data_IF_148807819649
#
_entry.id   IF_148807819649
#
_cell.length_a   1.000
_cell.length_b   1.000
_cell.length_c   1.000
_cell.angle_alpha   90.00
_cell.angle_beta   90.00
_cell.angle_gamma   90.00
#
_symmetry.space_group_name_H-M   'P 1'
#
loop_
_entity.id
_entity.type
_entity.pdbx_description
1 polymer ?
#
# COMPACT_ATOMS: atom_id res chain seq x y z
N UNK A 1 -15.96 3.25 -3.69
CA UNK A 1 -15.96 4.67 -3.62
C UNK A 1 -17.25 5.47 -3.08
N UNK A 2 -18.33 5.02 -2.99
CA UNK A 2 -19.75 5.12 -2.29
C UNK A 2 -19.87 4.25 -1.08
N UNK A 3 -19.43 3.35 -0.77
CA UNK A 3 -19.29 2.60 0.93
C UNK A 3 -17.94 3.26 1.62
N UNK A 4 -17.35 4.04 0.94
CA UNK A 4 -16.03 5.20 1.55
C UNK A 4 -17.16 5.94 1.86
N UNK A 5 -17.93 6.65 1.32
CA UNK A 5 -18.70 8.08 1.52
C UNK A 5 -19.96 7.15 2.68
N UNK A 6 -19.95 6.33 2.73
CA UNK A 6 -21.66 5.77 3.82
C UNK A 6 -22.80 5.42 2.78
N UNK A 7 -22.23 6.17 1.41
CA UNK A 7 -23.69 5.84 0.49
C UNK A 7 -24.36 4.18 -0.54
N UNK A 8 -23.37 3.45 0.36
CA UNK A 8 -23.25 1.69 -0.21
C UNK A 8 -22.82 1.09 0.68
N UNK A 9 -23.40 -0.45 0.30
CA UNK A 9 -22.58 -1.68 0.75
C UNK A 9 -21.78 -2.32 -0.34
N UNK A 10 -20.82 -2.93 0.21
CA UNK A 10 -19.86 -3.20 -1.61
C UNK A 10 -20.20 -4.60 -1.04
N UNK A 11 -20.98 -5.76 -2.30
CA UNK A 11 -20.84 -6.82 -1.76
C UNK A 11 -19.53 -7.39 -3.08
N UNK A 12 -19.39 -8.41 -2.64
CA UNK A 12 -18.29 -9.40 -3.88
C UNK A 12 -18.94 -10.51 -4.37
N UNK A 13 -18.76 -10.49 -5.54
CA UNK A 13 -19.28 -11.77 -6.01
C UNK A 13 -20.00 -12.90 -5.54
N UNK A 14 -18.78 -13.61 -4.40
CA UNK A 14 -19.02 -14.69 -3.26
C UNK A 14 -19.97 -14.41 -2.50
N UNK A 15 -20.41 -13.12 -1.94
CA UNK A 15 -21.52 -12.63 -0.79
C UNK A 15 -22.96 -12.85 -1.43
N UNK A 16 -23.27 -13.00 -3.04
CA UNK A 16 -24.07 -13.07 -3.65
C UNK A 16 -24.96 -14.63 -3.74
N UNK A 17 -23.84 -15.69 -3.94
CA UNK A 17 -24.14 -16.64 -3.52
C UNK A 17 -25.06 -17.02 -2.69
N UNK A 18 -25.04 -15.90 -1.30
CA UNK A 18 -25.79 -16.43 -0.49
C UNK A 18 -26.62 -15.16 -0.10
N UNK A 19 -28.45 -16.18 -0.39
CA UNK A 19 -29.70 -14.62 -0.20
C UNK A 19 -29.93 -14.01 0.85
N UNK A 20 -29.33 -14.52 1.96
CA UNK A 20 -29.62 -13.77 2.99
C UNK A 20 -28.54 -12.48 3.04
N UNK A 21 -27.37 -12.27 3.02
CA UNK A 21 -26.48 -11.43 2.88
C UNK A 21 -26.88 -10.56 1.54
N UNK A 22 -27.29 -10.86 0.86
CA UNK A 22 -28.24 -9.48 -0.85
C UNK A 22 -29.47 -9.18 0.32
N UNK A 23 -30.43 -9.91 0.79
CA UNK A 23 -31.57 -9.37 1.44
C UNK A 23 -31.04 -8.29 2.97
N UNK A 24 -30.21 -8.78 3.44
CA UNK A 24 -30.07 -7.75 5.10
C UNK A 24 -29.09 -7.00 4.38
N UNK A 25 -28.17 -6.39 3.33
CA UNK A 25 -27.79 -5.64 2.83
C UNK A 25 -28.37 -5.03 1.98
N UNK A 26 -29.47 -4.87 1.58
CA UNK A 26 -30.96 -4.34 0.94
C UNK A 26 -31.89 -3.97 1.83
N UNK A 27 -31.80 -4.53 2.72
CA UNK A 27 -32.76 -4.01 4.42
C UNK A 27 -31.94 -2.64 4.76
N UNK A 28 -30.83 -2.85 4.99
CA UNK A 28 -30.15 -2.06 5.68
C UNK A 28 -30.35 -0.53 4.99
N UNK A 29 -29.69 -0.70 3.66
CA UNK A 29 -29.95 0.48 2.44
C UNK A 29 -30.82 0.86 2.61
N UNK A 30 -32.47 0.22 2.86
CA UNK A 30 -33.53 1.35 2.30
C UNK A 30 -34.04 1.45 3.68
N UNK A 31 -34.01 0.96 5.30
CA UNK A 31 -34.14 1.15 6.37
C UNK A 31 -33.12 2.55 7.14
N UNK A 32 -32.42 2.55 6.88
CA UNK A 32 -31.50 3.24 7.26
C UNK A 32 -30.82 5.02 6.50
N UNK A 33 -31.57 5.91 6.47
CA UNK A 33 -32.10 6.74 6.06
C UNK A 33 -30.23 8.09 5.50
N UNK A 34 -29.25 7.42 6.57
CA UNK A 34 -27.79 7.85 6.61
C UNK A 34 -27.54 7.31 4.85
N UNK A 35 -28.03 6.38 4.33
CA UNK A 35 -27.31 6.36 3.01
C UNK A 35 -28.11 7.20 1.89
N UNK A 36 -29.34 7.42 1.84
CA UNK A 36 -29.82 8.15 1.41
C UNK A 36 -29.13 9.95 1.53
N UNK A 37 -29.09 10.17 2.70
CA UNK A 37 -28.60 11.37 3.01
C UNK A 37 -27.10 11.96 2.70
N UNK A 38 -26.20 10.60 2.77
CA UNK A 38 -24.67 10.56 2.16
C UNK A 38 -24.44 10.60 1.04
N UNK A 39 -25.86 9.74 0.38
CA UNK A 39 -25.70 10.29 -1.38
C UNK A 39 -25.91 11.18 -1.65
N UNK A 40 -27.01 11.70 -1.21
CA UNK A 40 -27.68 13.33 -1.71
C UNK A 40 -26.18 14.35 -1.50
N UNK A 41 -25.71 14.09 -0.55
CA UNK A 41 -24.31 14.96 -0.02
C UNK A 41 -23.23 15.16 -1.30
N UNK A 42 -22.97 13.69 -1.22
CA UNK A 42 -22.01 13.27 -1.98
C UNK A 42 -22.07 13.92 -3.75
N UNK A 43 -23.53 13.99 -4.18
CA UNK A 43 -24.40 14.11 -5.26
C UNK A 43 -23.91 16.10 -5.08
N UNK A 44 -24.05 16.42 -4.29
CA UNK A 44 -23.68 18.00 -4.13
C UNK A 44 -22.66 18.51 -4.21
N UNK A 45 -21.56 17.88 -3.45
CA UNK A 45 -19.80 17.85 -3.30
C UNK A 45 -19.99 17.79 -5.17
N UNK A 46 -20.21 16.32 -5.77
CA UNK A 46 -19.94 16.12 -7.12
C UNK A 46 -20.18 17.61 -8.31
N UNK A 47 -21.32 17.99 -7.85
CA UNK A 47 -21.97 19.18 -8.55
C UNK A 47 -21.16 20.88 -8.48
N UNK A 48 -20.91 20.87 -7.16
CA UNK A 48 -20.17 21.88 -7.10
C UNK A 48 -19.23 21.94 -6.68
N UNK A 49 -18.11 21.31 -7.65
CA UNK A 49 -16.93 21.16 -7.71
C UNK A 49 -16.43 22.89 -8.27
N UNK A 50 -15.58 22.54 -7.51
CA UNK A 50 -14.86 24.33 -8.03
C UNK A 50 -14.23 24.29 -9.42
N UNK A 51 -14.11 23.33 -10.02
CA UNK A 51 -13.63 22.71 -11.59
C UNK A 51 -14.18 21.60 -12.38
N UNK A 52 -15.12 22.17 -13.14
CA UNK A 52 -16.22 20.97 -13.75
C UNK A 52 -14.78 19.98 -14.22
N UNK A 53 -15.29 18.52 -14.11
CA UNK A 53 -14.86 17.48 -14.40
C UNK A 53 -14.39 17.79 -16.04
N UNK A 54 -14.89 18.29 -16.98
CA UNK A 54 -14.63 18.49 -18.60
C UNK A 54 -13.70 19.24 -18.64
N UNK A 55 -13.82 20.25 -17.73
CA UNK A 55 -12.88 21.66 -17.73
C UNK A 55 -11.50 20.71 -16.99
N UNK A 56 -11.44 20.22 -16.38
CA UNK A 56 -10.11 19.62 -15.56
C UNK A 56 -9.82 18.63 -16.53
N UNK A 57 -10.13 17.82 -17.58
CA UNK A 57 -10.09 16.88 -18.19
C UNK A 57 -9.24 17.46 -19.13
N UNK A 58 -9.99 18.90 -19.91
CA UNK A 58 -9.37 19.34 -20.95
C UNK A 58 -7.71 19.88 -20.82
N UNK A 59 -7.93 21.28 -19.64
CA UNK A 59 -6.66 21.17 -19.10
C UNK A 59 -5.28 20.45 -19.05
N UNK A 60 -5.75 19.22 -18.41
CA UNK A 60 -4.77 18.24 -18.31
C UNK A 60 -4.53 17.90 -19.79
N UNK A 61 -5.23 17.75 -20.83
CA UNK A 61 -5.30 16.99 -22.44
C UNK A 61 -4.68 18.00 -22.37
N UNK A 62 -4.75 19.31 -22.90
CA UNK A 62 -3.94 20.15 -23.18
C UNK A 62 -2.22 20.67 -22.71
N UNK A 63 -2.38 20.24 -21.54
CA UNK A 63 -0.68 20.08 -21.03
C UNK A 63 -0.34 19.47 -21.30
N UNK A 64 -0.70 17.92 -21.54
CA UNK A 64 0.05 16.58 -21.73
C UNK A 64 0.68 16.96 -23.51
N UNK A 65 -0.77 17.32 -24.18
CA UNK A 65 -0.31 17.68 -25.43
C UNK A 65 1.06 18.81 -25.84
N UNK A 66 0.44 20.05 -24.99
CA UNK A 66 1.87 20.98 -24.35
C UNK A 66 3.19 20.42 -24.48
N UNK A 67 3.24 19.73 -23.50
CA UNK A 67 4.49 19.38 -22.70
C UNK A 67 5.23 18.29 -22.79
N UNK A 68 4.09 17.17 -23.54
CA UNK A 68 4.81 15.54 -23.47
C UNK A 68 5.05 14.98 -22.29
N UNK A 69 6.12 14.65 -22.73
CA UNK A 69 6.58 13.75 -21.33
C UNK A 69 7.25 14.34 -20.30
N UNK A 70 6.90 14.73 -19.21
CA UNK A 70 7.24 14.97 -18.05
C UNK A 70 8.22 14.35 -16.84
N UNK A 71 9.62 14.24 -17.16
CA UNK A 71 10.64 13.21 -16.33
C UNK A 71 10.33 13.38 -15.04
N UNK A 72 9.99 14.50 -14.15
CA UNK A 72 9.80 14.76 -12.80
C UNK A 72 8.17 14.08 -12.31
N UNK A 73 7.57 13.28 -13.37
CA UNK A 73 6.28 12.71 -12.91
C UNK A 73 6.52 11.39 -13.27
N UNK A 74 7.55 10.76 -13.85
CA UNK A 74 8.37 9.22 -13.98
C UNK A 74 9.02 8.96 -12.48
N UNK A 75 8.07 7.95 -12.03
CA UNK A 75 8.70 7.48 -10.84
C UNK A 75 10.37 7.05 -10.99
N UNK A 76 10.69 7.46 -10.29
CA UNK A 76 12.39 7.36 -10.38
C UNK A 76 12.66 5.52 -10.20
N UNK A 77 12.21 4.97 -9.62
CA UNK A 77 12.12 3.24 -9.27
C UNK A 77 11.78 2.88 -10.23
N UNK A 78 10.97 3.27 -11.54
CA UNK A 78 10.73 2.70 -12.82
C UNK A 78 12.17 2.16 -13.43
N UNK A 79 13.16 2.92 -13.15
CA UNK A 79 14.39 3.33 -13.90
C UNK A 79 15.87 2.67 -13.08
N UNK A 80 15.65 1.78 -12.29
CA UNK A 80 16.13 1.45 -10.87
C UNK A 80 16.20 -0.06 -11.85
N UNK A 81 17.74 -1.00 -11.80
CA UNK A 81 17.87 -1.64 -11.84
C UNK A 81 17.27 -3.24 -10.90
N UNK A 82 16.96 -4.35 -11.29
CA UNK A 82 16.96 -5.14 -9.79
C UNK A 82 17.17 -4.97 -8.84
N UNK A 83 19.27 -5.05 -9.13
CA UNK A 83 19.73 -5.32 -7.38
C UNK A 83 19.56 -4.13 -6.57
N UNK A 84 19.37 -2.80 -7.66
CA UNK A 84 19.01 -1.45 -6.71
C UNK A 84 17.81 -0.99 -6.10
N UNK A 85 16.74 -1.75 -7.12
CA UNK A 85 15.36 -1.25 -6.75
C UNK A 85 15.22 -2.64 -5.26
N UNK A 86 15.80 -3.83 -5.08
CA UNK A 86 15.80 -4.11 -3.89
C UNK A 86 17.03 -4.47 -3.10
N UNK A 87 18.12 -3.07 -2.83
CA UNK A 87 19.21 -3.25 -2.21
C UNK A 87 20.00 -4.14 -2.16
N UNK A 88 20.30 -4.98 -2.85
CA UNK A 88 21.11 -6.24 -2.64
C UNK A 88 22.01 -6.21 -2.19
N UNK A 89 22.85 -5.02 -2.54
CA UNK A 89 23.99 -4.65 -2.22
C UNK A 89 23.91 -3.92 -0.58
N UNK A 90 23.60 -3.56 -0.36
CA UNK A 90 23.34 -3.14 0.94
C UNK A 90 22.86 -4.94 2.45
N UNK A 91 21.92 -5.13 1.57
CA UNK A 91 21.55 -6.45 2.09
C UNK A 91 22.77 -7.24 2.53
N UNK A 92 23.85 -7.49 1.41
CA UNK A 92 24.77 -8.44 1.72
C UNK A 92 26.18 -7.92 2.34
N UNK A 93 26.06 -6.67 2.52
CA UNK A 93 26.94 -6.22 4.11
C UNK A 93 26.44 -6.31 5.08
N UNK A 94 25.35 -6.08 5.72
CA UNK A 94 24.17 -5.98 6.32
C UNK A 94 24.62 -7.74 7.13
N UNK A 95 24.25 -8.49 6.10
CA UNK A 95 24.27 -10.31 6.37
C UNK A 95 26.06 -10.47 6.56
N UNK A 96 26.85 -9.81 6.10
CA UNK A 96 28.29 -10.18 6.09
C UNK A 96 28.75 -9.86 7.45
N UNK A 97 28.43 -8.32 8.16
CA UNK A 97 28.65 -7.99 9.25
C UNK A 97 28.14 -9.19 10.46
N UNK A 98 26.83 -9.59 10.18
CA UNK A 98 25.62 -10.27 11.12
C UNK A 98 26.63 -11.73 11.21
N UNK A 99 26.94 -12.20 10.13
CA UNK A 99 27.60 -13.03 10.21
C UNK A 99 29.45 -13.23 10.96
N UNK A 100 29.89 -12.12 10.75
CA UNK A 100 31.01 -11.62 11.32
C UNK A 100 31.36 -11.82 12.49
N UNK A 101 30.03 -10.88 13.28
CA UNK A 101 30.08 -11.03 14.66
C UNK A 101 30.03 -12.47 15.16
N UNK A 102 28.90 -13.19 15.02
CA UNK A 102 28.51 -14.53 14.95
C UNK A 102 30.05 -15.21 14.74
N UNK A 103 30.39 -15.04 14.29
CA UNK A 103 31.73 -15.83 14.10
C UNK A 103 33.04 -15.87 15.19
N UNK A 104 33.48 -14.03 15.42
CA UNK A 104 33.65 -14.02 16.66
C UNK A 104 33.33 -14.05 18.23
N UNK A 105 31.93 -14.46 17.97
CA UNK A 105 31.29 -14.80 19.39
C UNK A 105 31.65 -16.24 19.27
N UNK A 106 31.18 -17.08 18.28
CA UNK A 106 31.49 -18.95 18.70
C UNK A 106 32.95 -18.99 19.01
N UNK A 107 34.24 -18.39 18.48
CA UNK A 107 35.42 -18.44 18.54
C UNK A 107 35.57 -18.04 19.75
N UNK A 108 35.26 -16.81 20.19
CA UNK A 108 35.28 -16.61 21.76
C UNK A 108 34.84 -17.30 22.80
N UNK A 109 33.56 -17.57 22.69
CA UNK A 109 33.04 -18.86 23.05
C UNK A 109 33.84 -20.05 23.41
N UNK A 110 34.27 -20.61 21.80
CA UNK A 110 35.25 -22.05 22.01
C UNK A 110 36.65 -22.00 22.92
N UNK A 111 36.84 -20.87 22.39
CA UNK A 111 38.01 -20.48 23.34
C UNK A 111 38.01 -20.57 24.76
N UNK A 112 36.86 -19.65 25.40
CA UNK A 112 36.71 -19.96 26.33
C UNK A 112 36.34 -21.02 27.53
N UNK A 113 35.89 -22.07 26.67
CA UNK A 113 35.31 -23.54 27.28
C UNK A 113 36.87 -24.17 26.95
N UNK A 114 37.32 -24.13 26.27
CA UNK A 114 39.20 -24.84 26.11
C UNK A 114 40.14 -24.31 27.12
N UNK A 115 40.07 -23.06 27.74
CA UNK A 115 40.74 -22.37 28.65
C UNK A 115 39.79 -22.98 30.14
N UNK A 116 38.77 -22.66 29.82
CA UNK A 116 38.11 -23.42 31.31
C UNK A 116 38.24 -24.79 31.40
N UNK A 117 38.52 -25.77 30.38
CA UNK A 117 39.12 -27.30 30.32
C UNK A 117 40.12 -27.53 30.59
N UNK A 118 41.53 -26.74 30.27
CA UNK A 118 42.65 -26.96 30.33
C UNK A 118 42.68 -26.58 31.80
N UNK A 119 41.92 -25.47 32.91
CA UNK A 119 42.42 -25.01 34.01
C UNK A 119 41.49 -25.46 35.13
N UNK A 120 40.83 -26.66 34.44
CA UNK A 120 40.21 -28.44 35.77
C UNK A 120 40.75 -29.25 35.51
N UNK A 121 41.37 -29.45 34.66
CA UNK A 121 42.49 -30.69 34.76
C UNK A 121 44.15 -30.32 35.43
#
# INVERSE_FOLDING_TARGET
MLAKHGGAVDLTKYDLETPEKLRESLRIVLSDTSYSKNAKRLAEMLRKQPISPKELFLRHAEYAARFGRLPNLDPYGRQLSFIQYYLIDIALVVISIITTVLYVITKLVSKCFTVVKVKKD
#
